data_IF_798428053266
#
_entry.id   IF_798428053266
#
_cell.length_a   1.000
_cell.length_b   1.000
_cell.length_c   1.000
_cell.angle_alpha   90.00
_cell.angle_beta   90.00
_cell.angle_gamma   90.00
#
_symmetry.space_group_name_H-M   'P 1'
#
loop_
_entity.id
_entity.type
_entity.pdbx_description
1 polymer ?
#
# COMPACT_ATOMS: atom_id res chain seq x y z
N UNK A 1 19.43 20.66 -14.06
CA UNK A 1 19.86 19.85 -12.70
C UNK A 1 19.02 19.08 -12.24
N UNK A 2 19.63 18.07 -12.04
CA UNK A 2 19.03 16.75 -12.45
C UNK A 2 18.71 16.16 -11.03
N UNK A 3 17.02 15.82 -10.78
CA UNK A 3 16.71 15.54 -9.95
C UNK A 3 16.80 14.14 -9.66
N UNK A 4 17.97 13.86 -8.93
CA UNK A 4 18.42 12.75 -8.35
C UNK A 4 17.48 12.48 -7.37
N UNK A 5 16.08 11.48 -7.75
CA UNK A 5 15.26 10.44 -7.05
C UNK A 5 16.15 9.70 -6.42
N UNK A 6 16.41 9.50 -4.88
CA UNK A 6 16.77 8.47 -4.30
C UNK A 6 16.48 7.29 -4.18
N UNK A 7 16.94 6.02 -5.23
CA UNK A 7 16.05 5.16 -5.38
C UNK A 7 15.80 4.38 -3.77
N UNK A 8 14.52 3.98 -2.47
CA UNK A 8 15.56 3.06 -2.10
C UNK A 8 16.05 1.98 -2.55
N UNK A 9 17.11 1.42 -1.88
CA UNK A 9 17.63 0.33 -2.34
C UNK A 9 16.61 -1.20 -1.98
N UNK A 10 16.71 -2.10 -2.69
CA UNK A 10 15.85 -3.52 -2.58
C UNK A 10 16.16 -3.76 -1.09
N UNK A 11 17.03 -3.76 -0.43
CA UNK A 11 16.86 -4.33 1.38
C UNK A 11 16.12 -3.30 1.98
N UNK A 12 16.07 -1.80 1.69
CA UNK A 12 14.81 -0.92 2.15
C UNK A 12 13.47 -1.25 1.95
N UNK A 13 13.33 -1.19 0.73
CA UNK A 13 11.65 -2.26 0.24
C UNK A 13 11.62 -3.55 1.39
N UNK A 14 12.31 -4.37 0.83
CA UNK A 14 12.22 -6.04 1.32
C UNK A 14 11.61 -5.32 3.46
N UNK A 15 12.94 -4.48 4.41
CA UNK A 15 12.78 -4.28 5.13
C UNK A 15 11.25 -3.31 5.47
N UNK A 16 11.10 -2.64 4.66
CA UNK A 16 9.60 -1.74 5.04
C UNK A 16 8.33 -3.33 4.56
N UNK A 17 8.41 -4.12 3.80
CA UNK A 17 7.57 -5.01 3.47
C UNK A 17 7.58 -6.01 4.56
N UNK A 18 8.74 -6.39 5.36
CA UNK A 18 8.72 -6.82 6.71
C UNK A 18 7.30 -6.45 7.71
N UNK A 19 6.90 -5.67 7.91
CA UNK A 19 5.88 -4.77 8.71
C UNK A 19 4.74 -4.89 7.91
N UNK A 20 4.30 -5.44 6.96
CA UNK A 20 3.05 -5.87 6.33
C UNK A 20 2.97 -6.93 6.76
N UNK A 21 3.97 -8.42 6.45
CA UNK A 21 3.85 -9.36 7.21
C UNK A 21 3.99 -9.97 8.59
N UNK A 22 4.56 -9.18 8.83
CA UNK A 22 4.08 -9.08 10.62
C UNK A 22 2.93 -9.14 11.35
N UNK A 23 2.16 -8.03 10.36
CA UNK A 23 1.26 -7.45 10.63
C UNK A 23 -0.14 -8.40 9.92
N UNK A 24 0.16 -8.82 8.85
CA UNK A 24 -0.67 -9.98 8.57
C UNK A 24 -0.45 -11.44 9.79
N UNK A 25 0.17 -11.24 10.13
CA UNK A 25 0.82 -12.61 10.69
C UNK A 25 0.27 -12.64 12.22
N UNK A 26 -0.34 -10.95 12.98
CA UNK A 26 -0.73 -10.63 13.79
C UNK A 26 -1.83 -10.65 13.76
N UNK A 27 -2.55 -10.46 12.43
CA UNK A 27 -4.34 -10.39 12.20
C UNK A 27 -4.44 -11.86 11.85
N UNK A 28 -3.60 -12.53 11.99
CA UNK A 28 -4.51 -13.89 11.00
C UNK A 28 -4.59 -13.74 9.42
N UNK A 29 -4.44 -12.73 8.85
CA UNK A 29 -4.15 -12.29 7.00
C UNK A 29 -3.03 -13.08 6.50
N UNK A 30 -3.10 -13.90 5.75
CA UNK A 30 -2.59 -14.72 4.98
C UNK A 30 -2.08 -14.21 3.64
N UNK A 31 -1.30 -12.89 3.44
CA UNK A 31 -1.09 -11.75 2.70
C UNK A 31 -0.34 -12.46 1.70
N UNK A 32 0.38 -13.41 1.71
CA UNK A 32 1.14 -14.59 0.48
C UNK A 32 -0.34 -14.81 -0.57
N UNK A 33 -0.58 -16.08 0.42
CA UNK A 33 -2.38 -16.42 -0.62
C UNK A 33 -2.86 -15.51 -1.25
N UNK A 34 -3.34 -14.35 -0.44
CA UNK A 34 -4.37 -13.53 -0.95
C UNK A 34 -3.51 -12.65 -2.20
N UNK A 35 -2.54 -12.48 -2.00
CA UNK A 35 -1.95 -11.90 -3.63
C UNK A 35 -1.67 -12.69 -4.71
N UNK A 36 -1.53 -14.30 -4.48
CA UNK A 36 -1.33 -15.03 -5.22
C UNK A 36 -2.61 -15.34 -5.86
N UNK A 37 -3.71 -15.93 -5.05
CA UNK A 37 -5.30 -15.87 -5.48
C UNK A 37 -5.73 -14.75 -6.46
N UNK A 38 -5.05 -13.47 -6.28
CA UNK A 38 -5.69 -12.26 -7.15
C UNK A 38 -6.62 -11.64 -5.87
N UNK A 39 -6.49 -12.04 -4.73
CA UNK A 39 -7.55 -11.54 -3.56
C UNK A 39 -6.85 -9.94 -2.86
N UNK A 40 -6.52 -8.88 -3.41
CA UNK A 40 -5.78 -7.83 -3.58
C UNK A 40 -6.25 -7.12 -2.20
N UNK A 41 -5.23 -6.62 -1.35
CA UNK A 41 -5.71 -5.68 -0.16
C UNK A 41 -6.57 -4.63 -0.31
N UNK A 42 -7.63 -4.77 0.00
CA UNK A 42 -8.97 -3.85 -0.01
C UNK A 42 -8.29 -2.77 1.04
N UNK A 43 -9.60 -1.62 0.28
CA UNK A 43 -8.99 -0.16 1.24
C UNK A 43 -8.83 -0.56 2.86
N UNK A 44 -9.86 -1.61 3.82
CA UNK A 44 -9.92 -1.49 5.38
C UNK A 44 -9.13 -2.00 5.76
N UNK A 45 -8.66 -2.85 4.75
CA UNK A 45 -7.09 -3.95 5.11
C UNK A 45 -6.18 -2.75 5.55
N UNK A 46 -5.62 -2.21 4.34
CA UNK A 46 -4.47 -1.17 3.77
C UNK A 46 -4.69 0.13 5.02
N UNK A 47 -6.25 0.24 5.22
CA UNK A 47 -6.42 1.04 6.58
C UNK A 47 -5.75 0.80 7.47
N UNK A 48 -6.38 -0.44 8.20
CA UNK A 48 -5.77 -0.96 9.31
C UNK A 48 -4.24 -1.39 9.46
N UNK A 49 -3.96 -1.87 8.70
CA UNK A 49 -2.26 -1.91 8.14
C UNK A 49 -1.62 -0.57 9.01
N UNK A 50 -2.01 0.61 8.14
CA UNK A 50 -1.56 2.02 8.44
C UNK A 50 -1.56 2.52 9.54
N UNK A 51 -3.03 2.47 10.13
CA UNK A 51 -2.98 2.56 11.63
C UNK A 51 -2.64 2.01 12.88
N UNK A 52 -1.96 0.63 12.46
CA UNK A 52 -1.15 -0.05 13.10
C UNK A 52 0.19 0.08 13.53
N UNK A 53 0.59 0.48 11.71
CA UNK A 53 2.28 1.05 11.36
C UNK A 53 2.51 2.34 12.08
N UNK A 54 0.99 3.22 12.64
CA UNK A 54 1.43 4.25 13.21
C UNK A 54 2.02 4.05 14.72
N UNK A 55 1.18 3.41 15.28
CA UNK A 55 0.66 3.38 16.56
C UNK A 55 2.15 2.65 17.10
N UNK A 56 3.29 1.94 15.96
CA UNK A 56 4.17 1.33 16.39
C UNK A 56 5.34 2.28 16.01
N UNK A 57 5.36 2.90 14.76
CA UNK A 57 6.24 3.97 14.59
C UNK A 57 7.02 5.07 15.76
N UNK A 58 6.53 5.16 16.76
CA UNK A 58 6.54 6.42 17.59
C UNK A 58 4.74 7.22 17.13
N UNK A 59 4.49 7.67 18.43
CA UNK A 59 2.77 8.92 17.94
C UNK A 59 2.84 9.96 17.22
N UNK A 60 2.67 10.46 16.26
CA UNK A 60 2.43 11.89 16.05
C UNK A 60 2.91 12.64 17.23
N UNK A 61 4.00 13.90 16.86
CA UNK A 61 4.44 14.84 17.45
C UNK A 61 3.25 15.49 16.74
N UNK A 62 2.02 16.19 17.44
CA UNK A 62 0.81 16.54 17.66
C UNK A 62 0.86 17.26 16.18
N UNK A 63 -0.62 15.94 16.13
CA UNK A 63 -1.38 16.29 14.41
C UNK A 63 -1.95 14.85 13.69
N UNK A 64 -2.91 15.38 13.00
CA UNK A 64 -3.53 14.53 12.34
C UNK A 64 -2.81 13.45 10.90
N UNK A 65 -1.06 14.05 10.59
CA UNK A 65 -0.61 14.11 9.65
C UNK A 65 0.07 12.72 9.91
N UNK A 66 0.13 11.33 8.84
CA UNK A 66 0.81 10.22 8.99
C UNK A 66 2.43 10.82 8.35
N UNK A 67 3.09 9.91 9.77
CA UNK A 67 4.27 10.36 9.68
C UNK A 67 5.16 10.07 8.49
N UNK A 68 5.78 11.22 7.57
CA UNK A 68 7.05 10.76 6.70
C UNK A 68 7.20 9.52 6.49
N UNK A 69 7.57 8.99 7.41
CA UNK A 69 8.13 7.88 7.65
C UNK A 69 7.33 6.81 6.97
N UNK A 70 6.41 6.44 7.95
CA UNK A 70 5.12 5.93 7.86
C UNK A 70 4.49 5.87 5.98
N UNK A 71 4.51 7.20 5.31
CA UNK A 71 4.40 6.98 4.47
C UNK A 71 5.50 6.00 3.18
N UNK A 72 6.42 6.62 3.93
CA UNK A 72 7.55 5.55 3.03
C UNK A 72 7.37 4.18 2.70
N UNK A 73 6.68 3.65 4.39
CA UNK A 73 6.61 1.92 4.66
C UNK A 73 5.44 1.79 3.39
N UNK A 74 4.25 2.51 3.72
CA UNK A 74 3.45 2.42 3.08
C UNK A 74 3.76 2.25 1.42
N UNK A 75 4.24 3.16 0.93
CA UNK A 75 4.62 3.74 -0.66
C UNK A 75 5.37 1.90 -1.33
N UNK A 76 6.26 1.41 -0.02
CA UNK A 76 7.28 0.22 -0.69
C UNK A 76 6.94 -0.96 -0.51
N UNK A 77 5.34 -0.73 0.34
CA UNK A 77 4.36 -2.22 0.19
C UNK A 77 3.49 -1.88 -0.42
N UNK A 78 3.15 -0.85 -1.08
CA UNK A 78 2.40 -0.66 -2.49
C UNK A 78 2.87 -1.28 -3.66
N UNK A 79 4.43 -0.79 -3.95
CA UNK A 79 5.13 -0.91 -4.57
C UNK A 79 4.96 -2.22 -4.67
N UNK A 80 5.60 -3.51 -3.53
CA UNK A 80 5.70 -4.97 -3.53
C UNK A 80 4.06 -5.56 -3.81
N UNK A 81 3.52 -4.98 -3.38
CA UNK A 81 1.99 -5.68 -3.89
C UNK A 81 1.68 -5.70 -4.84
N UNK A 82 1.72 -4.48 -5.57
CA UNK A 82 1.45 -4.44 -7.57
C UNK A 82 2.38 -5.41 -8.10
N UNK A 83 4.22 -5.51 -8.04
CA UNK A 83 4.84 -5.77 -7.86
C UNK A 83 4.59 -7.48 -8.20
N UNK A 84 4.22 -7.88 -7.13
CA UNK A 84 3.75 -9.70 -6.89
C UNK A 84 2.91 -9.54 -7.49
N UNK A 85 1.68 -9.29 -7.42
CA UNK A 85 0.39 -9.21 -8.08
C UNK A 85 1.08 -9.39 -9.86
N UNK A 86 1.96 -8.34 -10.09
CA UNK A 86 2.19 -8.38 -11.32
C UNK A 86 2.99 -9.96 -12.26
N UNK A 87 3.47 -10.18 -11.29
CA UNK A 87 4.43 -10.91 -11.64
C UNK A 87 4.11 -12.64 -11.36
N UNK A 88 3.19 -12.84 -10.30
CA UNK A 88 3.06 -14.28 -9.69
C UNK A 88 0.96 -14.45 -9.65
N UNK A 89 0.43 -13.68 -9.84
CA UNK A 89 -0.77 -13.89 -9.92
C UNK A 89 -1.30 -14.41 -11.10
N UNK A 90 -0.78 -14.25 -12.55
CA UNK A 90 -1.05 -14.39 -13.67
C UNK A 90 -0.67 -16.05 -13.75
N UNK A 91 0.62 -16.54 -13.45
CA UNK A 91 0.78 -17.71 -13.14
C UNK A 91 -0.34 -18.97 -12.49
N UNK A 92 -0.83 -18.22 -10.96
CA UNK A 92 -1.73 -19.25 -10.97
C UNK A 92 -3.17 -18.71 -11.21
N UNK A 93 -3.42 -17.88 -12.19
CA UNK A 93 -5.31 -17.47 -12.63
C UNK A 93 -5.06 -17.62 -13.98
N UNK A 94 -5.13 -18.73 -14.55
CA UNK A 94 -5.29 -19.11 -16.35
C UNK A 94 -6.35 -18.81 -16.50
N UNK A 95 -6.61 -17.92 -17.43
CA UNK A 95 -7.87 -18.17 -18.58
C UNK A 95 -7.96 -16.26 -19.31
N UNK A 96 -8.31 -16.20 -20.45
CA UNK A 96 -8.61 -14.73 -21.15
C UNK A 96 -9.25 -13.65 -20.24
N UNK A 97 -10.37 -14.53 -19.46
CA UNK A 97 -10.99 -13.16 -18.53
C UNK A 97 -10.13 -12.63 -17.59
N UNK A 98 -9.49 -13.48 -17.34
CA UNK A 98 -8.28 -13.17 -15.68
C UNK A 98 -7.34 -11.85 -16.38
N UNK A 99 -7.30 -11.81 -17.29
CA UNK A 99 -6.30 -10.84 -17.64
C UNK A 99 -6.72 -9.42 -17.60
N UNK A 100 -8.37 -9.06 -18.30
CA UNK A 100 -9.24 -7.93 -17.64
C UNK A 100 -9.32 -7.54 -15.94
N UNK A 101 -9.41 -8.82 -15.85
CA UNK A 101 -9.54 -8.60 -14.03
C UNK A 101 -8.09 -7.99 -12.99
N UNK A 102 -7.59 -9.00 -14.10
CA UNK A 102 -6.08 -8.16 -13.09
C UNK A 102 -5.52 -6.86 -13.49
N UNK A 103 -5.91 -6.50 -14.68
CA UNK A 103 -5.44 -5.07 -14.95
C UNK A 103 -6.65 -4.17 -13.76
N UNK A 104 -7.39 -4.43 -13.65
CA UNK A 104 -8.41 -3.67 -12.53
C UNK A 104 -8.02 -4.40 -11.15
N UNK A 105 -7.39 -5.13 -11.07
CA UNK A 105 -6.53 -5.35 -9.72
C UNK A 105 -5.73 -4.74 -9.38
N UNK A 106 -4.90 -4.25 -10.52
CA UNK A 106 -3.56 -3.76 -10.09
C UNK A 106 -3.83 -1.94 -10.26
N UNK A 107 -4.89 -1.83 -10.75
CA UNK A 107 -5.68 -0.59 -10.79
C UNK A 107 -6.43 -0.38 -9.49
N UNK A 108 -6.79 -1.21 -8.65
CA UNK A 108 -7.23 -1.10 -7.22
C UNK A 108 -6.41 -1.08 -6.52
N UNK A 109 -5.77 -1.64 -6.43
CA UNK A 109 -4.44 -1.96 -5.55
C UNK A 109 -3.66 -0.33 -5.39
N UNK A 110 -3.69 0.32 -6.60
CA UNK A 110 -3.00 1.77 -6.99
C UNK A 110 -3.66 2.74 -5.92
N UNK A 111 -5.34 2.71 -6.67
CA UNK A 111 -6.36 2.90 -5.95
C UNK A 111 -6.25 3.39 -4.27
N UNK A 112 -6.58 1.97 -4.04
CA UNK A 112 -6.65 1.59 -2.60
C UNK A 112 -5.38 2.24 -1.90
N UNK A 113 -4.16 2.13 -2.02
CA UNK A 113 -2.43 2.49 -1.40
C UNK A 113 -2.82 3.57 -1.66
N UNK A 114 -3.38 4.38 -2.72
CA UNK A 114 -3.19 6.30 -2.72
C UNK A 114 -4.29 6.97 -1.68
N UNK A 115 -5.05 6.36 -1.97
CA UNK A 115 -6.25 6.47 -1.43
C UNK A 115 -6.15 6.60 0.43
N UNK A 116 -5.27 5.85 1.24
CA UNK A 116 -4.92 5.56 2.50
C UNK A 116 -3.50 6.66 2.51
N UNK A 117 -2.82 6.95 1.64
CA UNK A 117 -1.85 7.43 2.09
C UNK A 117 -2.05 9.22 1.23
N UNK A 118 -3.35 9.63 1.33
CA UNK A 118 -3.52 10.86 0.87
C UNK A 118 -4.63 11.06 1.58
N UNK A 119 -5.33 10.31 2.36
CA UNK A 119 -6.45 10.57 3.38
C UNK A 119 -5.49 11.43 4.75
N UNK A 120 -4.24 11.77 4.60
CA UNK A 120 -3.54 12.69 6.00
C UNK A 120 -4.45 14.07 5.12
N UNK A 121 -4.86 14.04 4.18
CA UNK A 121 -5.54 15.95 3.67
C UNK A 121 -6.74 16.09 2.66
N UNK A 122 -7.31 15.76 2.98
CA UNK A 122 -8.81 16.70 2.26
C UNK A 122 -9.14 17.59 3.49
N UNK A 123 -9.12 18.52 4.16
CA UNK A 123 -9.69 19.28 4.26
C UNK A 123 -10.43 19.53 3.01
N UNK A 124 -11.40 20.00 2.60
CA UNK A 124 -12.75 20.82 1.78
C UNK A 124 -12.33 22.57 2.30
N UNK A 125 -11.30 23.11 2.04
CA UNK A 125 -11.16 24.08 1.83
C UNK A 125 -11.99 24.40 0.26
N UNK A 126 -13.32 24.29 0.18
CA UNK A 126 -14.24 24.67 -1.13
C UNK A 126 -14.12 26.56 -0.65
N UNK A 127 -13.27 27.16 -1.47
CA UNK A 127 -12.81 28.79 -1.45
C UNK A 127 -14.25 28.52 -1.92
N UNK A 128 -15.38 29.11 -1.69
CA UNK A 128 -16.63 30.05 -1.51
C UNK A 128 -15.85 31.01 -2.69
N UNK A 129 -16.76 30.83 -3.70
CA UNK A 129 -16.50 32.41 -4.94
C UNK A 129 -17.29 33.19 -4.24
N UNK A 130 -16.37 33.82 -3.72
CA UNK A 130 -17.05 35.46 -3.71
C UNK A 130 -16.15 36.66 -4.22
#
# INVERSE_FOLDING_TARGET
MGNRRYKASIRTVLYHVAFLFTWGNITGLDIERMLLEGKGLDFRCVRKFANWLEKIISPPVDGTQINKYVCKILQSCSTFSIWFVENYTPLFATGIDVNVSYIRLIESHKKVWSSVMVSGRKELIAHDLT
#
